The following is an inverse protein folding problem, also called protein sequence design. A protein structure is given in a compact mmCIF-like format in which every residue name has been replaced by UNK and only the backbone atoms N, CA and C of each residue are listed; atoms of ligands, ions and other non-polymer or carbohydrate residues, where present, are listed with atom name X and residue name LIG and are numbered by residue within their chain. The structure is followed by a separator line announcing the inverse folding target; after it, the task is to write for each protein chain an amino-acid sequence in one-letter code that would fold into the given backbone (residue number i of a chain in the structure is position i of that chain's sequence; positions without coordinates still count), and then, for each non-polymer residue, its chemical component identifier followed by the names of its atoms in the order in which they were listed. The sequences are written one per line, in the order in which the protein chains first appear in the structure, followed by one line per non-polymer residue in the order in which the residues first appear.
data_IF_402913985384
#
_entry.id   IF_402913985384
#
_cell.length_a   1.000
_cell.length_b   1.000
_cell.length_c   1.000
_cell.angle_alpha   90.00
_cell.angle_beta   90.00
_cell.angle_gamma   90.00
#
_symmetry.space_group_name_H-M   'P 1'
#
loop_
_entity.id
_entity.type
_entity.pdbx_description
1 polymer ?
#
# COMPACT_ATOMS: atom_id res chain seq x y z
N UNK A 1 -2.83 51.40 45.17
CA UNK A 1 -3.30 52.04 44.16
C UNK A 1 -2.73 49.99 43.74
N UNK A 2 -3.86 49.83 42.65
CA UNK A 2 -3.68 48.22 42.39
C UNK A 2 -3.20 47.82 41.25
N UNK A 3 -2.10 46.51 40.87
CA UNK A 3 -2.35 46.25 39.80
C UNK A 3 -2.42 44.52 40.08
N UNK A 4 -3.39 43.67 39.62
CA UNK A 4 -3.16 42.25 39.45
C UNK A 4 -2.82 42.06 37.94
N UNK A 5 -1.93 40.65 38.30
CA UNK A 5 -1.58 40.13 37.04
C UNK A 5 -2.02 38.73 37.12
N UNK A 6 -2.49 38.13 36.31
CA UNK A 6 -3.19 36.93 36.29
C UNK A 6 -2.18 35.70 36.07
N UNK A 7 -1.99 34.67 36.78
CA UNK A 7 -1.81 33.51 36.40
C UNK A 7 -1.94 33.04 35.34
N UNK A 8 -0.92 32.90 34.09
CA UNK A 8 -1.29 31.93 33.24
C UNK A 8 -0.52 30.42 33.83
N UNK A 9 -1.51 29.89 33.67
CA UNK A 9 -0.75 28.23 34.29
C UNK A 9 -0.18 27.83 32.64
N UNK A 10 1.54 27.28 32.58
CA UNK A 10 1.83 26.65 31.11
C UNK A 10 1.53 25.73 31.06
N UNK A 11 0.71 24.88 29.81
CA UNK A 11 0.08 23.69 29.97
C UNK A 11 1.89 23.04 28.97
N UNK A 12 2.44 22.16 29.10
CA UNK A 12 3.22 21.46 28.37
C UNK A 12 2.61 20.78 27.10
N UNK A 13 2.74 20.95 26.56
CA UNK A 13 2.60 20.47 24.90
C UNK A 13 3.40 19.27 24.72
N UNK A 14 2.90 17.74 25.45
CA UNK A 14 3.80 16.72 24.58
C UNK A 14 4.08 16.68 23.50
N UNK A 15 4.56 17.19 22.81
CA UNK A 15 4.85 17.14 20.89
C UNK A 15 5.44 15.77 21.02
N UNK A 16 4.25 14.64 20.55
CA UNK A 16 3.93 13.60 20.16
C UNK A 16 5.13 14.00 18.42
N UNK A 17 6.37 13.50 18.04
CA UNK A 17 7.24 13.69 17.09
C UNK A 17 6.62 12.13 16.40
N UNK A 18 5.33 12.33 15.76
CA UNK A 18 5.39 10.83 14.70
C UNK A 18 6.29 11.20 14.00
N UNK A 19 6.89 10.30 14.02
CA UNK A 19 8.43 10.49 12.93
C UNK A 19 7.74 9.94 11.86
N UNK A 20 7.56 10.32 10.59
CA UNK A 20 7.26 10.17 9.43
C UNK A 20 8.24 9.41 8.71
N UNK A 21 7.99 8.05 8.97
CA UNK A 21 9.31 7.20 8.38
C UNK A 21 9.11 7.59 6.68
N UNK A 22 10.52 7.64 6.44
CA UNK A 22 10.51 8.07 4.78
C UNK A 22 9.88 7.16 4.23
N UNK A 23 8.58 7.27 3.64
CA UNK A 23 7.96 6.22 2.83
C UNK A 23 9.24 6.62 1.31
N UNK A 24 9.48 5.28 1.20
CA UNK A 24 11.19 5.33 0.11
C UNK A 24 9.77 4.73 -0.81
N UNK A 25 9.96 6.19 -1.74
CA UNK A 25 9.43 6.17 -3.34
C UNK A 25 9.37 4.57 -3.70
N UNK A 26 7.89 4.44 -4.12
CA UNK A 26 7.93 3.44 -5.38
C UNK A 26 6.38 3.59 -6.23
N UNK A 27 7.30 2.49 -7.08
CA UNK A 27 6.18 2.44 -8.43
C UNK A 27 4.76 1.60 -7.74
N UNK A 28 3.78 2.32 -7.60
CA UNK A 28 2.25 2.39 -7.45
C UNK A 28 1.45 2.06 -8.18
N UNK A 29 0.20 0.93 -8.27
CA UNK A 29 -0.72 0.77 -9.07
C UNK A 29 -1.94 1.52 -8.54
N UNK A 30 -2.32 1.98 -9.70
CA UNK A 30 -3.26 3.30 -9.18
C UNK A 30 -4.99 2.95 -9.69
N UNK A 31 -5.91 3.08 -9.26
CA UNK A 31 -7.24 2.63 -9.64
C UNK A 31 -7.71 2.24 -11.04
N UNK A 32 -7.87 3.52 -11.42
CA UNK A 32 -7.49 3.05 -12.83
C UNK A 32 -6.79 2.44 -13.64
N UNK A 33 -5.72 1.85 -13.32
CA UNK A 33 -5.17 0.56 -14.15
C UNK A 33 -3.79 1.26 -14.37
N UNK A 34 -3.10 2.51 -14.04
CA UNK A 34 -1.64 2.97 -14.54
C UNK A 34 -1.01 2.61 -12.96
N UNK A 35 0.68 2.95 -13.23
CA UNK A 35 1.38 2.97 -12.66
C UNK A 35 2.01 3.83 -12.02
N UNK A 36 2.16 4.53 -10.56
CA UNK A 36 2.53 6.14 -10.42
C UNK A 36 4.09 5.34 -10.27
N UNK A 37 4.88 6.43 -10.87
CA UNK A 37 6.41 6.50 -10.64
C UNK A 37 6.66 8.10 -9.81
N UNK A 38 6.34 8.05 -8.77
CA UNK A 38 7.10 9.04 -7.72
C UNK A 38 8.50 9.67 -7.63
N UNK A 39 9.31 9.00 -8.10
CA UNK A 39 10.76 9.44 -8.54
C UNK A 39 10.77 10.31 -9.59
N UNK A 40 10.16 9.76 -10.86
CA UNK A 40 9.91 10.44 -11.91
C UNK A 40 8.88 11.52 -11.81
N UNK A 41 7.78 11.53 -11.31
CA UNK A 41 6.37 12.10 -11.42
C UNK A 41 6.10 12.02 -12.64
N UNK A 42 5.58 10.53 -12.94
CA UNK A 42 4.83 10.45 -14.20
C UNK A 42 4.14 9.14 -13.62
N UNK A 43 2.81 8.90 -14.57
CA UNK A 43 1.99 7.64 -14.89
C UNK A 43 1.98 6.59 -15.87
N UNK A 44 2.45 5.44 -15.78
CA UNK A 44 2.62 4.88 -17.06
C UNK A 44 1.15 3.69 -17.31
N UNK A 45 0.98 3.37 -18.21
CA UNK A 45 -0.65 2.73 -18.46
C UNK A 45 0.37 1.16 -17.91
N UNK A 46 -0.61 0.50 -16.67
CA UNK A 46 -0.03 -0.69 -16.67
C UNK A 46 0.04 -1.57 -17.73
N UNK A 47 -0.98 -1.63 -18.80
CA UNK A 47 -0.56 -2.51 -19.48
C UNK A 47 0.50 -1.86 -20.94
N UNK A 48 1.55 -2.55 -20.69
CA UNK A 48 2.71 -2.18 -21.86
C UNK A 48 2.60 -2.97 -22.83
N UNK A 49 1.82 -3.01 -23.46
CA UNK A 49 1.25 -3.59 -24.59
C UNK A 49 -0.64 -3.50 -25.52
N UNK A 50 -1.02 -2.38 -24.34
CA UNK A 50 -2.40 -1.36 -24.95
C UNK A 50 -2.71 -2.24 -26.05
N UNK A 51 -1.63 -1.45 -27.53
CA UNK A 51 -2.10 -2.00 -28.82
C UNK A 51 -2.66 -3.34 -28.67
N UNK A 52 -1.85 -4.13 -28.76
CA UNK A 52 -2.32 -5.63 -28.93
C UNK A 52 -3.27 -6.13 -28.09
N UNK A 53 -3.53 -6.08 -26.67
CA UNK A 53 -4.56 -6.09 -25.86
C UNK A 53 -5.88 -5.52 -26.54
N UNK A 54 -6.37 -4.28 -26.72
CA UNK A 54 -6.99 -3.78 -26.90
C UNK A 54 -7.73 -4.47 -28.49
N UNK A 55 -6.73 -4.86 -29.46
CA UNK A 55 -7.35 -5.50 -30.48
C UNK A 55 -7.58 -6.76 -30.40
N UNK A 56 -6.97 -7.65 -29.46
CA UNK A 56 -7.10 -9.02 -29.45
C UNK A 56 -8.75 -9.06 -28.87
N UNK A 57 -9.06 -7.96 -28.08
CA UNK A 57 -10.50 -7.70 -27.11
C UNK A 57 -11.39 -7.49 -27.88
N UNK A 58 -11.16 -7.20 -29.84
CA UNK A 58 -12.00 -5.98 -30.65
C UNK A 58 -12.35 -4.82 -29.80
N UNK A 59 -11.70 -3.79 -28.92
CA UNK A 59 -12.39 -2.72 -27.61
C UNK A 59 -12.35 -1.86 -28.84
N UNK A 60 -13.77 -1.29 -28.53
CA UNK A 60 -14.14 0.32 -29.51
C UNK A 60 -12.92 1.28 -29.28
N UNK A 61 -12.11 1.38 -28.64
CA UNK A 61 -10.97 2.31 -28.68
C UNK A 61 -10.02 1.88 -29.66
N UNK A 62 -9.91 0.49 -30.04
CA UNK A 62 -8.76 0.41 -31.02
C UNK A 62 -9.65 0.29 -32.36
N UNK A 63 -10.92 0.03 -32.39
CA UNK A 63 -11.32 -0.30 -33.68
C UNK A 63 -11.78 1.13 -34.38
N UNK A 64 -11.97 2.10 -33.81
CA UNK A 64 -11.90 3.56 -33.88
C UNK A 64 -10.52 4.08 -34.49
N UNK A 65 -9.64 3.67 -33.76
CA UNK A 65 -8.61 4.04 -34.10
C UNK A 65 -8.04 3.96 -36.16
N UNK A 66 -7.17 5.01 -36.74
CA UNK A 66 -7.09 5.36 -37.96
C UNK A 66 -5.96 5.53 -38.07
N UNK A 67 -4.91 5.03 -38.27
CA UNK A 67 -3.34 5.51 -38.68
C UNK A 67 -3.53 5.68 -40.22
N UNK A 68 -2.55 6.93 -40.45
CA UNK A 68 -2.35 7.77 -41.60
C UNK A 68 -1.44 7.34 -42.62
N UNK A 69 -0.45 5.91 -41.99
CA UNK A 69 0.48 5.08 -42.93
C UNK A 69 0.20 4.52 -43.84
N UNK A 70 -1.53 4.10 -43.96
CA UNK A 70 -2.04 3.22 -44.72
C UNK A 70 -1.92 1.54 -44.41
N UNK A 71 -1.32 1.13 -43.29
CA UNK A 71 -1.30 -0.10 -43.18
C UNK A 71 -2.94 -0.42 -42.03
N UNK A 72 -3.38 -1.10 -42.29
CA UNK A 72 -5.00 -1.80 -41.89
C UNK A 72 -4.56 -1.92 -40.49
N UNK A 73 -6.13 -1.57 -39.80
CA UNK A 73 -5.93 -2.56 -38.35
C UNK A 73 -5.39 -3.79 -37.96
N UNK A 74 -6.41 -4.70 -39.39
CA UNK A 74 -6.13 -6.07 -39.42
C UNK A 74 -4.55 -6.55 -39.71
N UNK A 75 -4.09 -5.76 -40.45
CA UNK A 75 -2.45 -6.56 -40.39
C UNK A 75 -1.50 -5.51 -39.05
N UNK A 76 -1.69 -4.75 -38.54
CA UNK A 76 -0.90 -4.27 -37.25
C UNK A 76 -1.50 -5.03 -36.10
N UNK A 77 -3.11 -5.42 -35.94
CA UNK A 77 -3.25 -6.54 -35.40
C UNK A 77 -2.30 -8.26 -35.16
N UNK A 78 -2.08 -8.39 -36.63
CA UNK A 78 -1.91 -9.70 -36.94
C UNK A 78 -0.54 -9.68 -36.42
N UNK A 79 0.35 -8.54 -36.52
CA UNK A 79 1.86 -8.73 -36.54
C UNK A 79 1.63 -7.56 -34.63
N UNK A 80 0.69 -8.26 -33.72
CA UNK A 80 0.71 -7.94 -32.51
C UNK A 80 0.62 -6.44 -32.14
N UNK A 81 0.04 -5.63 -32.86
CA UNK A 81 -0.06 -4.33 -32.77
C UNK A 81 1.63 -3.73 -32.36
N UNK A 82 2.30 -4.09 -33.22
CA UNK A 82 3.45 -3.21 -33.68
C UNK A 82 3.13 -1.93 -34.31
N UNK A 83 4.06 -1.10 -34.20
CA UNK A 83 3.65 0.18 -34.61
C UNK A 83 4.55 1.03 -35.27
N UNK A 84 4.98 1.62 -36.91
CA UNK A 84 5.59 2.44 -36.62
C UNK A 84 5.48 3.88 -36.24
N UNK A 85 6.67 4.56 -35.74
CA UNK A 85 6.74 5.61 -35.10
C UNK A 85 5.86 6.65 -35.02
N UNK A 86 5.53 6.77 -36.34
CA UNK A 86 4.32 7.39 -36.65
C UNK A 86 2.40 7.09 -36.35
N UNK A 87 2.47 6.32 -36.24
CA UNK A 87 1.68 5.22 -35.78
C UNK A 87 1.58 5.28 -34.40
N UNK A 88 2.77 4.89 -34.09
CA UNK A 88 3.04 5.69 -32.23
C UNK A 88 2.58 6.60 -31.77
N UNK A 89 2.53 7.48 -32.17
CA UNK A 89 2.53 8.93 -31.98
C UNK A 89 1.06 9.09 -32.15
N UNK A 90 0.52 8.53 -33.19
CA UNK A 90 -1.21 8.26 -33.26
C UNK A 90 -1.70 7.87 -32.59
N UNK A 91 -1.32 6.64 -32.45
CA UNK A 91 -1.99 6.04 -31.19
C UNK A 91 -2.38 6.61 -29.93
N UNK A 92 -1.53 7.54 -29.37
CA UNK A 92 -0.97 8.36 -28.18
C UNK A 92 -2.06 9.26 -28.46
N UNK A 93 -2.03 10.06 -29.59
CA UNK A 93 -3.52 11.24 -29.44
C UNK A 93 -4.54 10.33 -29.76
N UNK A 94 -4.82 9.07 -30.91
CA UNK A 94 -5.43 8.77 -30.09
C UNK A 94 -6.74 8.05 -28.75
N UNK A 95 -5.95 7.72 -27.93
CA UNK A 95 -5.69 7.44 -26.67
C UNK A 95 -6.66 8.80 -25.89
N UNK A 96 -5.79 10.38 -26.18
CA UNK A 96 -6.41 11.14 -25.30
C UNK A 96 -7.87 11.42 -26.29
N UNK A 97 -7.84 11.20 -27.44
CA UNK A 97 -9.37 11.83 -27.96
C UNK A 97 -10.19 10.53 -27.45
N UNK A 98 -10.17 9.48 -27.12
CA UNK A 98 -10.82 8.82 -26.33
C UNK A 98 -10.82 8.63 -24.61
N UNK A 99 -10.05 9.41 -23.79
CA UNK A 99 -10.38 9.68 -22.99
C UNK A 99 -9.63 8.43 -21.99
N UNK A 100 -8.92 7.82 -22.92
CA UNK A 100 -8.59 6.25 -22.38
C UNK A 100 -8.16 6.25 -20.74
N UNK A 101 -9.06 5.41 -20.20
CA UNK A 101 -8.65 5.59 -18.52
C UNK A 101 -8.66 6.57 -17.71
N UNK A 102 -10.09 7.32 -18.34
CA UNK A 102 -10.75 8.76 -17.70
C UNK A 102 -8.99 10.11 -18.21
N UNK A 103 -7.96 9.59 -19.06
CA UNK A 103 -6.87 10.19 -19.32
C UNK A 103 -6.61 10.82 -20.72
N UNK A 104 -6.42 11.61 -20.84
CA UNK A 104 -6.23 12.73 -21.95
C UNK A 104 -4.91 13.54 -22.48
N UNK A 105 -3.61 13.11 -21.10
CA UNK A 105 -2.74 13.76 -21.35
C UNK A 105 -1.39 12.92 -21.33
N UNK A 106 -1.92 11.48 -22.12
CA UNK A 106 -0.94 10.56 -23.04
C UNK A 106 0.23 10.98 -23.75
N UNK A 107 1.31 10.71 -23.18
CA UNK A 107 2.20 10.86 -24.19
C UNK A 107 3.62 9.34 -24.63
N UNK A 108 4.45 9.18 -25.77
CA UNK A 108 5.07 8.32 -25.45
C UNK A 108 6.43 8.61 -24.55
N UNK A 109 7.05 7.58 -23.62
CA UNK A 109 7.81 8.30 -22.70
C UNK A 109 8.94 9.01 -23.68
N UNK A 110 10.01 9.21 -22.75
CA UNK A 110 11.46 10.65 -23.28
C UNK A 110 12.39 9.66 -23.05
N UNK A 111 13.19 10.24 -23.89
CA UNK A 111 14.95 9.92 -23.71
C UNK A 111 15.66 11.28 -23.61
N UNK A 112 16.22 11.45 -22.74
CA UNK A 112 17.38 12.55 -22.33
C UNK A 112 18.18 12.35 -23.37
N UNK A 113 19.02 13.29 -23.98
CA UNK A 113 19.99 13.22 -24.88
C UNK A 113 21.28 14.56 -24.80
N UNK A 114 22.15 14.57 -24.50
CA UNK A 114 23.20 13.12 -24.26
C UNK A 114 22.98 12.75 -22.92
N UNK A 115 22.35 11.17 -22.56
CA UNK A 115 22.08 10.74 -21.26
C UNK A 115 23.98 10.42 -21.02
N UNK A 116 24.61 10.94 -19.94
CA UNK A 116 25.84 10.74 -19.32
C UNK A 116 26.21 9.08 -18.45
N UNK A 117 24.57 8.56 -18.32
CA UNK A 117 24.73 7.00 -17.90
C UNK A 117 24.68 6.20 -18.60
N UNK A 118 24.56 6.45 -19.75
CA UNK A 118 24.90 5.42 -21.11
C UNK A 118 25.89 4.80 -20.64
N UNK A 119 26.15 3.57 -21.53
CA UNK A 119 27.41 3.10 -21.77
C UNK A 119 28.38 3.31 -22.51
N UNK A 120 27.47 4.02 -23.66
CA UNK A 120 28.14 4.70 -25.10
C UNK A 120 28.04 6.20 -25.26
N UNK A 121 28.67 6.59 -25.75
CA UNK A 121 28.76 8.02 -26.30
C UNK A 121 29.02 8.08 -27.55
N UNK A 122 28.38 9.56 -28.42
CA UNK A 122 29.07 9.67 -29.94
C UNK A 122 29.65 10.71 -29.76
N UNK A 123 30.54 11.07 -30.53
CA UNK A 123 31.05 12.41 -30.58
C UNK A 123 30.32 13.15 -31.75
N UNK A 124 29.09 13.01 -32.66
CA UNK A 124 28.03 13.43 -33.11
C UNK A 124 27.70 14.97 -32.88
N UNK A 125 27.38 15.59 -33.67
CA UNK A 125 26.71 17.17 -33.24
C UNK A 125 25.18 17.18 -33.62
N UNK A 126 24.49 17.34 -32.37
CA UNK A 126 25.10 17.19 -31.04
C UNK A 126 25.29 15.72 -30.28
N UNK A 127 25.87 15.65 -29.54
CA UNK A 127 26.43 14.40 -28.89
C UNK A 127 25.41 13.02 -28.44
N UNK A 128 25.51 11.97 -28.70
CA UNK A 128 24.52 10.91 -27.86
C UNK A 128 24.54 10.04 -27.53
N UNK A 129 23.98 9.65 -25.88
CA UNK A 129 24.25 8.32 -25.56
C UNK A 129 23.19 7.13 -25.89
N UNK A 130 23.82 6.08 -26.30
CA UNK A 130 22.93 5.00 -26.18
C UNK A 130 23.59 3.30 -25.58
N UNK A 131 22.49 2.28 -26.10
CA UNK A 131 23.65 1.34 -25.81
C UNK A 131 22.63 1.05 -24.07
N UNK A 132 23.77 0.43 -23.38
CA UNK A 132 22.96 0.36 -21.73
C UNK A 132 22.96 1.34 -20.82
N UNK A 133 22.21 0.74 -19.73
CA UNK A 133 22.57 1.47 -18.36
C UNK A 133 22.18 3.15 -18.73
N UNK A 134 21.45 3.94 -19.73
CA UNK A 134 20.52 5.07 -20.07
C UNK A 134 19.28 5.37 -18.90
N UNK A 135 19.82 5.45 -17.70
CA UNK A 135 19.20 5.72 -16.70
C UNK A 135 18.49 7.15 -16.55
N UNK A 136 18.85 8.44 -18.00
CA UNK A 136 18.19 9.14 -18.07
C UNK A 136 16.81 9.61 -18.86
N UNK A 137 16.88 7.92 -19.46
CA UNK A 137 15.62 7.57 -20.31
C UNK A 137 14.76 7.73 -19.23
N UNK A 138 13.36 7.89 -19.04
CA UNK A 138 12.17 7.63 -18.26
C UNK A 138 11.96 5.83 -18.52
N UNK A 139 11.96 5.40 -19.29
CA UNK A 139 12.22 3.62 -19.49
C UNK A 139 13.28 3.25 -19.06
N UNK A 140 14.55 3.66 -19.29
CA UNK A 140 15.86 3.06 -19.20
C UNK A 140 15.92 3.25 -17.38
N UNK A 141 15.32 4.61 -16.82
CA UNK A 141 15.37 4.51 -15.53
C UNK A 141 14.37 3.39 -14.67
N UNK A 142 13.17 3.29 -14.94
CA UNK A 142 12.24 2.25 -14.70
C UNK A 142 12.74 0.62 -15.10
N UNK A 143 13.16 0.34 -15.87
CA UNK A 143 14.03 -0.62 -16.03
C UNK A 143 15.43 -1.25 -15.24
N UNK A 144 16.32 0.07 -15.20
CA UNK A 144 17.80 -0.30 -14.51
C UNK A 144 17.58 -0.02 -12.86
N UNK A 145 17.23 0.81 -12.25
CA UNK A 145 16.96 1.46 -11.18
C UNK A 145 16.53 0.75 -10.61
N UNK A 146 17.54 0.50 -9.31
CA UNK A 146 16.74 -0.89 -8.25
C UNK A 146 15.58 -0.23 -7.18
N UNK A 147 14.42 -1.45 -7.17
CA UNK A 147 13.56 -0.98 -6.45
C UNK A 147 13.62 -0.52 -5.19
N UNK A 148 13.02 0.04 -4.37
CA UNK A 148 11.37 0.43 -5.10
C UNK A 148 11.79 1.52 -6.46
N UNK A 149 12.14 2.65 -6.29
CA UNK A 149 12.34 3.49 -7.63
C UNK A 149 12.02 2.93 -8.71
N UNK A 150 12.58 1.71 -9.26
CA UNK A 150 12.68 1.26 -10.58
C UNK A 150 12.89 -0.72 -10.29
N UNK A 151 12.83 -0.98 -11.52
CA UNK A 151 12.87 -2.95 -11.36
C UNK A 151 13.74 -3.14 -11.23
N UNK A 152 15.07 -3.03 -11.21
CA UNK A 152 16.65 -3.62 -11.13
C UNK A 152 16.86 -4.57 -12.03
N UNK A 153 16.20 -4.37 -13.24
CA UNK A 153 16.85 -5.25 -14.86
C UNK A 153 18.19 -5.46 -14.68
N UNK A 154 18.82 -6.44 -14.99
CA UNK A 154 20.27 -6.38 -15.18
C UNK A 154 20.49 -5.99 -17.04
N UNK A 155 21.64 -5.02 -17.15
CA UNK A 155 21.95 -4.72 -18.56
C UNK A 155 22.58 -5.96 -19.06
N UNK A 156 21.89 -6.43 -20.51
CA UNK A 156 22.60 -7.12 -21.72
C UNK A 156 23.94 -7.40 -21.48
N UNK A 157 24.56 -6.60 -21.52
CA UNK A 157 26.37 -6.32 -21.73
C UNK A 157 27.17 -6.80 -20.78
N UNK A 158 26.16 -6.91 -19.25
CA UNK A 158 26.93 -7.02 -17.79
C UNK A 158 26.52 -8.41 -17.40
N UNK A 159 25.90 -9.54 -18.12
CA UNK A 159 25.12 -10.26 -18.23
C UNK A 159 24.61 -11.46 -19.39
N UNK A 160 26.00 -12.34 -19.40
CA UNK A 160 25.39 -13.28 -20.70
C UNK A 160 24.57 -14.21 -20.30
N UNK A 161 24.24 -14.20 -19.24
CA UNK A 161 22.70 -15.64 -18.82
C UNK A 161 21.94 -14.92 -18.48
N UNK A 162 21.67 -13.52 -18.77
CA UNK A 162 20.31 -12.86 -19.30
C UNK A 162 19.71 -13.44 -20.40
N UNK A 163 19.69 -14.52 -21.18
CA UNK A 163 19.42 -15.26 -22.29
C UNK A 163 18.20 -16.17 -21.71
N UNK A 164 17.17 -15.88 -22.76
CA UNK A 164 17.04 -15.26 -23.74
C UNK A 164 16.37 -13.65 -23.33
N UNK A 165 15.68 -13.21 -22.06
CA UNK A 165 16.26 -11.57 -21.94
C UNK A 165 16.39 -11.28 -20.58
N UNK A 166 16.63 -9.99 -20.24
CA UNK A 166 17.19 -9.21 -19.51
C UNK A 166 15.91 -8.13 -18.64
N UNK A 167 14.93 -8.99 -18.75
CA UNK A 167 13.75 -8.50 -18.43
C UNK A 167 12.70 -9.59 -17.25
N UNK A 168 13.83 -9.59 -16.12
CA UNK A 168 13.42 -10.76 -15.29
C UNK A 168 12.35 -9.96 -13.80
N UNK A 169 12.41 -8.53 -13.80
CA UNK A 169 11.41 -8.15 -12.76
C UNK A 169 10.68 -7.13 -13.59
N UNK A 170 9.49 -7.44 -14.02
CA UNK A 170 8.13 -6.41 -14.53
C UNK A 170 7.50 -5.90 -13.86
N UNK A 171 7.82 -5.78 -12.26
CA UNK A 171 7.23 -5.09 -11.04
C UNK A 171 5.65 -5.12 -11.15
N UNK A 172 4.87 -4.19 -10.82
CA UNK A 172 3.46 -3.58 -11.33
C UNK A 172 3.13 -4.04 -12.41
N UNK A 173 3.86 -4.37 -13.91
CA UNK A 173 2.99 -4.05 -14.99
C UNK A 173 2.87 -5.64 -15.34
N UNK A 174 1.97 -5.14 -16.59
CA UNK A 174 1.10 -6.54 -17.30
C UNK A 174 1.49 -5.86 -19.07
N UNK A 175 1.65 -7.49 -19.21
CA UNK A 175 1.77 -7.63 -21.03
C UNK A 175 2.98 -6.98 -21.08
N UNK A 176 4.26 -7.06 -20.72
CA UNK A 176 5.19 -6.64 -21.16
C UNK A 176 6.00 -7.65 -22.20
N UNK A 177 6.57 -6.83 -23.55
CA UNK A 177 6.87 -7.70 -24.46
C UNK A 177 8.38 -7.52 -24.51
N UNK A 178 9.22 -8.50 -24.96
CA UNK A 178 10.56 -8.24 -24.96
C UNK A 178 11.27 -8.03 -25.50
N UNK A 179 10.89 -6.88 -26.25
CA UNK A 179 11.26 -5.98 -27.26
C UNK A 179 11.24 -5.12 -27.25
N UNK A 180 11.19 -4.08 -28.43
CA UNK A 180 11.29 -2.88 -28.49
C UNK A 180 10.22 -1.40 -28.28
N UNK A 181 10.73 -0.61 -27.62
CA UNK A 181 9.07 0.46 -27.17
C UNK A 181 9.89 1.55 -28.01
N UNK A 182 8.98 2.12 -28.85
CA UNK A 182 9.32 3.77 -28.77
C UNK A 182 9.67 4.84 -28.22
N UNK A 183 10.37 5.73 -28.58
CA UNK A 183 10.04 6.88 -27.75
C UNK A 183 9.71 8.03 -28.41
N UNK A 184 9.01 9.11 -27.66
CA UNK A 184 8.56 10.12 -28.41
C UNK A 184 9.01 10.96 -28.48
N UNK A 185 11.05 10.84 -28.24
CA UNK A 185 12.00 11.44 -28.75
C UNK A 185 12.57 11.64 -29.95
N UNK A 186 12.72 12.20 -30.81
CA UNK A 186 13.21 12.29 -32.42
C UNK A 186 14.78 12.30 -32.16
N UNK A 187 15.73 11.21 -33.00
CA UNK A 187 17.30 11.40 -32.99
C UNK A 187 17.45 12.99 -33.68
N UNK A 188 18.09 13.90 -32.53
CA UNK A 188 18.59 14.87 -32.78
C UNK A 188 19.55 15.38 -34.22
N UNK A 189 20.66 14.20 -34.29
CA UNK A 189 21.62 14.19 -35.67
C UNK A 189 20.49 13.72 -36.94
N UNK A 190 19.64 13.27 -36.57
CA UNK A 190 18.81 12.82 -38.32
C UNK A 190 17.44 12.52 -37.48
N UNK A 191 16.72 13.60 -38.03
CA UNK A 191 15.11 13.48 -37.88
C UNK A 191 14.29 12.35 -38.08
N UNK A 192 15.09 11.77 -39.45
CA UNK A 192 13.86 9.86 -40.29
C UNK A 192 14.35 9.56 -38.90
N UNK A 193 14.95 9.54 -37.98
CA UNK A 193 15.25 8.33 -36.85
C UNK A 193 14.39 8.73 -35.57
N UNK A 194 14.15 7.93 -35.04
CA UNK A 194 13.47 8.08 -32.83
C UNK A 194 14.32 7.10 -32.44
N UNK A 195 14.25 7.61 -30.74
CA UNK A 195 14.86 6.70 -29.82
C UNK A 195 13.85 5.41 -29.92
N UNK A 196 14.30 4.11 -29.54
CA UNK A 196 13.72 3.16 -28.97
C UNK A 196 14.45 2.16 -27.57
N UNK A 197 13.82 1.74 -27.06
CA UNK A 197 14.54 1.14 -26.00
C UNK A 197 13.69 -0.81 -26.28
N UNK A 198 14.61 -0.98 -25.90
CA UNK A 198 14.95 -2.75 -25.89
C UNK A 198 14.53 -3.36 -24.64
N UNK A 199 13.04 -3.75 -24.32
CA UNK A 199 13.68 -4.37 -22.81
C UNK A 199 13.77 -5.97 -22.91
N UNK A 200 13.85 -6.46 -24.09
CA UNK A 200 14.80 -7.96 -24.26
C UNK A 200 16.31 -7.71 -23.75
N UNK A 201 17.26 -6.94 -23.79
CA UNK A 201 18.30 -6.54 -23.39
C UNK A 201 18.60 -5.29 -22.57
N UNK A 202 17.66 -4.33 -22.11
CA UNK A 202 18.25 -3.08 -21.70
C UNK A 202 18.70 -2.28 -22.77
N UNK A 203 19.02 -1.91 -24.03
CA UNK A 203 20.04 -1.30 -25.05
C UNK A 203 18.63 -0.51 -25.56
N UNK A 204 19.30 1.05 -25.43
CA UNK A 204 18.68 2.48 -26.37
C UNK A 204 19.50 2.04 -27.21
N UNK A 205 18.61 2.34 -28.30
CA UNK A 205 19.56 2.78 -30.16
C UNK A 205 18.32 3.81 -30.95
N UNK A 206 18.84 4.56 -31.92
CA UNK A 206 18.03 5.20 -32.60
C UNK A 206 17.31 4.24 -34.29
N UNK A 207 16.23 4.14 -34.55
CA UNK A 207 16.11 3.93 -35.68
C UNK A 207 15.11 4.79 -37.07
N UNK A 208 15.29 4.41 -37.79
CA UNK A 208 14.20 4.69 -38.92
C UNK A 208 13.08 4.70 -39.00
N UNK A 209 12.10 5.93 -39.07
CA UNK A 209 10.67 5.74 -38.37
C UNK A 209 10.10 4.97 -39.13
N UNK A 210 10.41 4.68 -40.48
CA UNK A 210 9.05 3.98 -41.42
C UNK A 210 9.86 2.44 -41.85
N UNK A 211 11.43 2.03 -41.85
CA UNK A 211 11.62 0.78 -41.86
C UNK A 211 11.38 -0.38 -40.95
N UNK A 212 11.19 0.36 -39.50
CA UNK A 212 10.72 -0.35 -38.62
C UNK A 212 9.38 -0.33 -37.76
N UNK A 213 9.01 -1.22 -37.31
CA UNK A 213 7.87 -1.41 -36.38
C UNK A 213 7.98 -1.71 -34.90
N UNK A 214 7.75 -1.12 -33.95
CA UNK A 214 7.76 -1.46 -32.57
C UNK A 214 6.53 -1.03 -31.64
N UNK A 215 6.62 -1.51 -30.27
CA UNK A 215 5.53 -1.01 -29.48
C UNK A 215 5.28 0.41 -29.03
N UNK A 216 4.23 0.87 -28.27
CA UNK A 216 4.23 2.26 -27.95
C UNK A 216 3.58 1.38 -26.15
N UNK A 217 4.29 2.49 -25.25
CA UNK A 217 3.89 2.79 -23.93
C UNK A 217 3.54 3.83 -23.79
N UNK A 218 2.07 4.18 -23.12
CA UNK A 218 1.68 5.26 -22.90
C UNK A 218 2.07 5.60 -21.44
N UNK A 219 2.42 6.83 -20.99
CA UNK A 219 2.99 7.39 -19.68
C UNK A 219 2.45 9.08 -20.04
N UNK A 220 2.16 9.45 -18.70
CA UNK A 220 1.75 10.91 -18.69
C UNK A 220 2.30 11.29 -17.45
N UNK A 221 2.62 12.99 -17.58
CA UNK A 221 3.02 13.42 -16.22
C UNK A 221 2.48 13.53 -14.95
N UNK A 222 3.03 13.36 -13.90
CA UNK A 222 2.10 13.58 -12.97
C UNK A 222 1.88 11.87 -12.28
N UNK A 223 0.94 12.04 -11.31
CA UNK A 223 0.20 10.98 -10.65
C UNK A 223 -1.66 11.19 -11.12
N UNK A 224 -2.17 10.21 -11.24
CA UNK A 224 -3.14 10.61 -11.73
C UNK A 224 -3.94 10.60 -10.65
N UNK A 225 -5.09 11.59 -10.69
CA UNK A 225 -5.97 12.03 -9.81
C UNK A 225 -6.46 10.48 -8.61
N UNK A 226 -5.91 10.95 -7.21
CA UNK A 226 -5.61 9.94 -6.61
C UNK A 226 -7.02 8.70 -6.42
N UNK A 227 -6.66 7.58 -6.31
CA UNK A 227 -8.01 6.42 -6.04
C UNK A 227 -8.77 7.26 -5.01
N UNK A 228 -9.91 6.89 -4.88
CA UNK A 228 -10.98 8.03 -3.50
C UNK A 228 -9.74 7.29 -2.35
N UNK A 229 -9.84 8.39 -1.48
CA UNK A 229 -9.01 8.16 -0.79
C UNK A 229 -10.41 7.80 0.68
N UNK A 230 -10.14 6.33 0.74
CA UNK A 230 -10.44 5.21 1.83
C UNK A 230 -10.47 6.11 3.30
N UNK A 231 -11.70 6.03 3.96
CA UNK A 231 -11.89 6.64 5.20
C UNK A 231 -11.41 5.94 6.29
N UNK A 232 -10.52 6.55 7.07
CA UNK A 232 -10.10 5.58 8.30
C UNK A 232 -11.34 5.29 9.55
N UNK A 233 -11.42 4.12 9.92
CA UNK A 233 -12.31 3.23 10.81
C UNK A 233 -11.45 3.51 12.41
N UNK A 234 -12.59 3.54 13.36
CA UNK A 234 -11.85 2.69 14.54
C UNK A 234 -12.99 1.88 15.17
N UNK A 235 -11.69 0.66 15.58
CA UNK A 235 -12.43 -0.69 16.29
C UNK A 235 -12.57 -0.32 17.42
N UNK A 236 -13.44 -0.89 17.82
CA UNK A 236 -13.45 -1.11 19.42
C UNK A 236 -14.29 -2.83 20.04
N UNK A 237 -13.89 -3.25 20.54
CA UNK A 237 -14.20 -4.34 20.98
C UNK A 237 -14.25 -4.50 22.52
N UNK A 238 -15.16 -5.53 22.87
CA UNK A 238 -15.46 -6.00 24.25
C UNK A 238 -15.64 -7.55 24.29
N UNK A 239 -15.51 -7.90 25.46
CA UNK A 239 -16.03 -9.44 25.81
C UNK A 239 -16.81 -9.01 27.61
N UNK A 240 -17.18 -10.26 27.38
CA UNK A 240 -17.33 -10.54 28.73
C UNK A 240 -16.39 -10.94 29.80
N UNK A 241 -16.05 -10.74 31.12
CA UNK A 241 -15.13 -10.80 31.76
C UNK A 241 -15.20 -10.71 33.07
N UNK A 242 -14.97 -11.36 34.12
CA UNK A 242 -14.20 -12.32 34.05
C UNK A 242 -15.11 -13.64 34.05
N UNK A 243 -14.74 -14.56 33.44
CA UNK A 243 -15.27 -15.91 32.92
C UNK A 243 -14.56 -17.70 33.32
N UNK A 244 -15.27 -18.31 33.17
CA UNK A 244 -14.74 -19.72 33.72
C UNK A 244 -14.29 -20.30 32.62
N UNK A 245 -13.20 -21.44 33.01
CA UNK A 245 -12.64 -22.04 32.10
C UNK A 245 -13.78 -22.68 31.25
N UNK A 246 -13.48 -22.89 29.84
CA UNK A 246 -14.45 -23.84 29.36
C UNK A 246 -15.92 -23.03 28.98
N UNK A 247 -15.84 -22.17 29.61
CA UNK A 247 -17.39 -21.26 29.36
C UNK A 247 -17.08 -20.10 28.01
N UNK A 248 -18.17 -19.78 27.19
CA UNK A 248 -18.15 -18.85 25.74
C UNK A 248 -18.50 -17.95 26.42
N UNK A 249 -17.48 -16.67 26.69
CA UNK A 249 -17.43 -15.36 26.59
C UNK A 249 -18.14 -14.69 25.35
N UNK A 250 -18.72 -13.85 25.43
CA UNK A 250 -19.35 -13.23 24.26
C UNK A 250 -18.66 -11.90 24.22
N UNK A 251 -18.05 -11.77 22.88
CA UNK A 251 -17.40 -10.97 22.55
C UNK A 251 -18.05 -9.90 21.70
N UNK A 252 -18.07 -8.90 21.03
CA UNK A 252 -18.77 -7.47 20.61
C UNK A 252 -17.66 -6.95 20.32
N UNK A 253 -17.62 -6.54 18.41
CA UNK A 253 -16.48 -5.80 17.93
C UNK A 253 -17.26 -4.69 17.08
N UNK A 254 -17.67 -3.12 17.38
CA UNK A 254 -17.81 -2.60 16.54
C UNK A 254 -17.07 -1.69 15.55
N UNK A 255 -17.23 -1.28 15.07
CA UNK A 255 -16.44 -0.60 13.35
C UNK A 255 -17.42 0.65 13.08
N UNK A 256 -16.57 1.80 13.12
CA UNK A 256 -17.07 3.31 12.91
C UNK A 256 -16.52 3.43 11.94
N UNK A 257 -17.10 4.73 11.24
CA UNK A 257 -15.98 5.36 9.76
C UNK A 257 -15.86 6.38 11.24
N UNK A 258 -14.50 7.07 10.29
CA UNK A 258 -14.17 8.33 11.51
C UNK A 258 -14.88 9.51 10.61
N UNK A 259 -15.13 9.57 8.87
CA UNK A 259 -16.01 10.58 8.73
C UNK A 259 -17.09 10.06 7.20
N UNK A 260 -17.55 10.97 6.47
CA UNK A 260 -18.13 10.18 5.39
C UNK A 260 -19.85 10.42 5.78
N UNK A 261 -20.19 9.10 4.53
CA UNK A 261 -21.74 8.83 4.86
C UNK A 261 -21.74 7.23 4.47
N UNK A 262 -20.89 6.80 4.22
CA UNK A 262 -21.01 5.39 4.15
C UNK A 262 -21.04 4.79 5.05
N UNK A 263 -20.92 3.31 4.96
CA UNK A 263 -20.95 2.41 6.19
C UNK A 263 -19.92 0.96 5.65
N UNK A 264 -19.25 0.50 7.22
CA UNK A 264 -18.15 -0.05 6.98
C UNK A 264 -18.89 -1.50 6.74
N UNK A 265 -18.26 -2.09 5.81
CA UNK A 265 -18.86 -3.85 5.35
C UNK A 265 -18.17 -4.84 4.98
N UNK A 266 -18.26 -6.12 5.76
CA UNK A 266 -17.72 -7.28 5.44
C UNK A 266 -17.86 -8.12 7.52
N UNK A 267 -16.61 -8.74 7.35
CA UNK A 267 -16.64 -9.33 8.48
C UNK A 267 -15.43 -8.75 9.23
N UNK A 268 -15.05 -9.06 10.77
CA UNK A 268 -13.98 -8.91 11.93
C UNK A 268 -13.34 -10.48 11.56
N UNK A 269 -12.11 -9.92 11.74
CA UNK A 269 -11.17 -11.67 12.06
C UNK A 269 -10.64 -11.43 13.51
N UNK A 270 -10.89 -12.48 13.99
CA UNK A 270 -11.23 -12.82 15.73
C UNK A 270 -9.62 -13.55 15.68
N UNK A 271 -8.44 -12.66 16.77
CA UNK A 271 -7.66 -13.46 17.44
C UNK A 271 -7.24 -13.83 19.06
N UNK A 272 -6.28 -14.11 19.61
CA UNK A 272 -6.07 -14.53 20.88
C UNK A 272 -4.50 -15.38 21.04
N UNK A 273 -4.27 -14.70 22.36
CA UNK A 273 -2.57 -15.52 23.03
C UNK A 273 -3.00 -16.53 23.65
N UNK A 274 -4.05 -17.39 23.77
CA UNK A 274 -4.53 -18.51 24.67
C UNK A 274 -3.79 -19.73 24.18
N UNK A 275 -3.73 -20.73 24.48
CA UNK A 275 -3.15 -21.66 24.06
C UNK A 275 -4.35 -23.26 24.09
N UNK A 276 -5.10 -23.31 23.08
CA UNK A 276 -5.97 -24.27 22.95
C UNK A 276 -7.48 -23.60 22.63
N UNK A 277 -7.92 -22.16 23.16
CA UNK A 277 -9.10 -21.96 22.72
C UNK A 277 -9.82 -22.09 21.89
N UNK A 278 -10.77 -21.25 21.17
CA UNK A 278 -12.13 -21.59 20.60
C UNK A 278 -12.52 -20.50 19.95
N UNK A 279 -12.83 -20.03 18.83
CA UNK A 279 -13.67 -19.24 18.24
C UNK A 279 -15.00 -19.98 17.71
N UNK A 280 -16.02 -19.32 17.57
CA UNK A 280 -17.67 -20.03 17.43
C UNK A 280 -17.73 -19.04 16.03
N UNK A 281 -18.53 -19.69 15.45
CA UNK A 281 -18.90 -18.42 14.71
C UNK A 281 -19.65 -17.20 14.86
N UNK A 282 -19.08 -16.75 13.78
CA UNK A 282 -19.23 -14.84 14.06
C UNK A 282 -20.99 -15.02 13.58
N UNK A 283 -21.29 -13.26 13.67
CA UNK A 283 -22.48 -12.99 13.06
C UNK A 283 -22.15 -11.24 13.13
N UNK A 284 -22.59 -10.88 12.06
CA UNK A 284 -22.35 -9.53 11.91
C UNK A 284 -23.36 -8.21 11.24
N UNK A 285 -23.94 -7.60 11.82
CA UNK A 285 -24.68 -6.60 11.32
C UNK A 285 -24.71 -5.07 11.25
N UNK A 286 -24.96 -4.56 10.01
CA UNK A 286 -24.45 -3.10 9.63
C UNK A 286 -25.79 -2.35 10.04
N UNK A 287 -25.40 -1.36 10.77
CA UNK A 287 -26.13 0.00 10.45
C UNK A 287 -25.88 1.32 9.89
N UNK A 288 -26.88 1.37 8.44
CA UNK A 288 -26.22 2.48 7.79
C UNK A 288 -26.65 3.73 8.51
N UNK A 289 -27.45 4.28 9.32
CA UNK A 289 -28.07 5.63 9.94
C UNK A 289 -26.34 5.80 10.57
N UNK A 290 -26.23 4.92 11.69
CA UNK A 290 -25.20 5.08 12.48
C UNK A 290 -23.69 5.08 11.88
N UNK A 291 -23.70 4.16 10.66
CA UNK A 291 -22.84 4.38 10.12
C UNK A 291 -21.48 3.23 10.52
N UNK A 292 -21.91 2.04 11.01
CA UNK A 292 -21.45 1.04 12.20
C UNK A 292 -21.70 0.10 11.63
N UNK A 293 -20.53 -1.03 11.90
CA UNK A 293 -20.89 -2.47 11.42
C UNK A 293 -20.20 -3.39 12.62
N UNK A 294 -21.43 -3.94 13.38
CA UNK A 294 -20.84 -4.64 14.65
C UNK A 294 -21.02 -6.43 14.39
N UNK A 295 -20.36 -6.66 14.83
CA UNK A 295 -19.39 -8.18 14.81
C UNK A 295 -19.75 -8.67 16.13
N UNK A 296 -20.65 -10.47 16.53
CA UNK A 296 -20.67 -10.70 17.57
C UNK A 296 -19.55 -12.12 17.64
N UNK A 297 -19.19 -12.86 18.38
CA UNK A 297 -18.50 -13.93 18.14
C UNK A 297 -18.35 -14.60 19.73
N UNK A 298 -18.50 -16.19 19.41
CA UNK A 298 -18.39 -16.97 21.19
C UNK A 298 -16.64 -16.92 21.57
N UNK A 299 -16.05 -16.64 22.26
CA UNK A 299 -14.86 -17.27 23.09
C UNK A 299 -14.87 -18.05 23.92
N UNK A 300 -14.09 -19.18 23.68
CA UNK A 300 -14.41 -20.13 24.94
C UNK A 300 -12.67 -20.35 24.94
N UNK A 301 -12.48 -20.45 26.46
CA UNK A 301 -10.96 -20.49 26.69
C UNK A 301 -10.74 -21.79 26.54
N UNK A 302 -9.43 -21.89 26.54
CA UNK A 302 -8.10 -23.02 26.47
C UNK A 302 -7.93 -23.53 27.71
N UNK A 303 -7.24 -22.37 28.34
CA UNK A 303 -6.63 -21.98 29.62
C UNK A 303 -6.95 -20.91 30.74
N UNK A 304 -6.65 -21.50 31.88
CA UNK A 304 -6.75 -20.19 32.78
C UNK A 304 -5.47 -19.33 33.06
N UNK A 305 -6.29 -17.89 32.85
CA UNK A 305 -5.14 -17.02 32.81
C UNK A 305 -5.81 -15.43 32.28
N UNK A 306 -5.58 -14.61 32.01
CA UNK A 306 -5.15 -13.21 30.85
C UNK A 306 -4.76 -13.33 30.11
N UNK A 307 -6.58 -13.24 29.25
CA UNK A 307 -5.85 -13.69 27.67
C UNK A 307 -6.50 -12.18 26.87
N UNK A 308 -5.30 -11.96 25.76
CA UNK A 308 -5.92 -10.56 24.76
C UNK A 308 -6.93 -11.76 24.10
N UNK A 309 -8.04 -10.79 23.46
CA UNK A 309 -8.98 -10.89 22.11
C UNK A 309 -9.13 -10.06 21.01
N UNK A 310 -8.44 -10.25 20.35
CA UNK A 310 -8.27 -8.94 19.04
C UNK A 310 -9.03 -9.19 18.20
N UNK A 311 -9.83 -8.12 17.69
CA UNK A 311 -10.46 -7.94 16.57
C UNK A 311 -9.65 -6.88 15.53
N UNK A 312 -9.93 -7.44 14.41
CA UNK A 312 -9.64 -6.40 12.85
C UNK A 312 -10.53 -6.88 11.46
N UNK A 313 -10.69 -5.22 11.96
CA UNK A 313 -11.72 -4.93 10.13
C UNK A 313 -10.37 -4.20 8.99
N UNK A 314 -10.39 -5.71 8.10
CA UNK A 314 -9.66 -5.65 7.11
C UNK A 314 -10.06 -4.96 6.34
N UNK A 315 -10.50 -3.31 6.50
CA UNK A 315 -10.94 -2.76 5.41
C UNK A 315 -12.21 -3.21 3.95
N UNK A 316 -12.55 -2.09 3.29
CA UNK A 316 -13.56 -2.30 2.22
C UNK A 316 -13.30 -1.66 0.75
N UNK A 317 -13.98 -1.77 0.31
CA UNK A 317 -13.80 -0.71 -0.99
C UNK A 317 -13.46 0.87 -0.51
N UNK A 318 -14.29 1.53 0.77
CA UNK A 318 -14.57 2.93 1.01
C UNK A 318 -13.81 2.90 2.14
N UNK A 319 -12.92 1.86 2.82
CA UNK A 319 -12.57 1.98 4.03
C UNK A 319 -11.63 1.17 4.54
N UNK A 320 -10.60 2.16 5.20
CA UNK A 320 -8.96 1.61 5.52
C UNK A 320 -9.22 0.46 6.78
N UNK A 321 -8.06 -0.26 6.92
CA UNK A 321 -8.32 -1.71 8.08
C UNK A 321 -8.04 -0.70 9.24
N UNK A 322 -9.01 -1.41 10.32
CA UNK A 322 -8.42 -0.92 12.00
C UNK A 322 -8.13 -2.06 13.16
N UNK A 323 -7.69 -2.10 14.06
CA UNK A 323 -8.25 -3.39 15.17
C UNK A 323 -8.50 -2.22 16.32
N UNK A 324 -8.76 -3.50 17.74
CA UNK A 324 -8.92 -3.54 18.57
C UNK A 324 -8.29 -4.75 19.76
N UNK A 325 -7.90 -4.48 21.17
CA UNK A 325 -7.88 -5.86 21.92
C UNK A 325 -8.27 -5.51 23.11
N UNK A 326 -8.66 -6.56 23.60
CA UNK A 326 -9.34 -6.52 24.96
C UNK A 326 -9.29 -7.50 25.42
N UNK A 327 -9.04 -7.65 27.21
CA UNK A 327 -8.23 -8.38 28.39
C UNK A 327 -9.77 -9.64 28.23
N UNK A 328 -9.02 -10.49 28.73
CA UNK A 328 -10.62 -12.03 29.18
C UNK A 328 -9.43 -12.61 30.45
N UNK A 329 -10.21 -11.96 31.68
CA UNK A 329 -9.84 -12.93 32.94
C UNK A 329 -10.34 -14.39 32.86
N UNK A 330 -9.96 -15.49 33.06
CA UNK A 330 -10.16 -16.86 32.94
C UNK A 330 -10.02 -17.23 34.41
N UNK A 331 -11.25 -18.13 35.40
CA UNK A 331 -10.56 -18.33 36.49
C UNK A 331 -11.08 -19.33 36.35
N UNK A 332 -10.43 -20.69 37.50
CA UNK A 332 -10.80 -22.01 37.48
C UNK A 332 -11.62 -22.84 38.15
N UNK A 333 -12.76 -23.40 38.02
CA UNK A 333 -13.81 -23.81 38.53
C UNK A 333 -13.19 -23.96 40.20
N UNK A 334 -14.63 -23.37 41.36
CA UNK A 334 -14.47 -23.55 42.58
C UNK A 334 -14.12 -25.48 42.78
N UNK A 335 -12.94 -26.08 43.31
CA UNK A 335 -12.98 -27.52 43.48
C UNK A 335 -13.93 -27.96 44.23
N UNK A 336 -14.13 -29.06 43.60
CA UNK A 336 -15.92 -29.73 44.56
C UNK A 336 -15.29 -30.39 46.01
N UNK A 337 -14.18 -30.44 46.18
CA UNK A 337 -13.48 -30.79 47.67
C UNK A 337 -12.74 -30.03 48.52
N UNK A 338 -12.69 -28.60 48.25
CA UNK A 338 -11.75 -27.65 49.23
C UNK A 338 -12.78 -27.06 50.23
N UNK A 339 -12.66 -27.18 51.49
CA UNK A 339 -13.42 -26.59 52.18
C UNK A 339 -13.35 -24.87 52.06
N UNK A 340 -14.66 -24.53 52.26
CA UNK A 340 -14.99 -23.21 52.53
C UNK A 340 -13.96 -22.53 53.83
N UNK A 341 -13.30 -21.50 53.32
CA UNK A 341 -12.64 -20.86 54.58
C UNK A 341 -13.69 -20.57 55.55
N UNK A 342 -13.80 -21.16 56.83
CA UNK A 342 -14.75 -21.16 57.55
C UNK A 342 -14.53 -19.69 58.24
N UNK A 343 -15.45 -18.64 58.48
CA UNK A 343 -15.24 -17.44 59.07
C UNK A 343 -14.23 -17.11 60.52
N UNK A 344 -13.22 -16.82 60.86
CA UNK A 344 -13.09 -16.64 61.75
C UNK A 344 -13.39 -16.27 62.67
N UNK A 345 -14.39 -16.57 63.43
CA UNK A 345 -14.88 -16.46 65.13
C UNK A 345 -13.79 -15.77 65.97
N UNK A 346 -13.57 -14.36 65.78
CA UNK A 346 -12.95 -13.68 66.67
C UNK A 346 -12.93 -14.17 68.92
N UNK A 347 -12.22 -14.13 69.25
CA UNK A 347 -11.87 -14.48 70.66
C UNK A 347 -13.57 -13.59 71.41
N UNK A 348 -13.69 -14.33 72.35
CA UNK A 348 -14.88 -13.59 73.25
C UNK A 348 -14.03 -12.92 73.95
N UNK A 349 -14.44 -11.50 73.92
CA UNK A 349 -13.50 -10.67 75.55
C UNK A 349 -14.14 -10.95 76.24
N UNK A 350 -13.00 -11.58 77.14
CA UNK A 350 -13.03 -11.81 78.60
C UNK A 350 -12.94 -10.57 79.18
N UNK A 351 -13.91 -9.97 79.88
CA UNK A 351 -13.96 -8.39 80.43
C UNK A 351 -13.21 -8.73 82.02
N UNK A 352 -12.24 -8.70 82.37
CA UNK A 352 -11.31 -8.30 83.78
C UNK A 352 -10.92 -7.16 83.96
N UNK A 353 -11.01 -6.42 85.19
CA UNK A 353 -11.01 -5.00 85.57
C UNK A 353 -10.13 -5.03 85.96
N UNK A 354 -8.76 -4.29 85.55
CA UNK A 354 -7.94 -4.30 86.90
C UNK A 354 -6.83 -3.03 86.59
N UNK A 355 -6.64 -2.04 87.90
CA UNK A 355 -6.23 -1.07 88.21
C UNK A 355 -4.64 -1.48 87.41
N UNK A 356 -3.82 -0.01 86.78
CA UNK A 356 -2.43 0.11 87.24
C UNK A 356 -1.20 0.57 86.43
N UNK A 357 -1.48 2.51 87.00
CA UNK A 357 -0.40 3.00 86.79
C UNK A 357 0.89 2.79 85.75
N UNK A 358 1.20 3.62 84.84
CA UNK A 358 2.63 4.33 84.98
C UNK A 358 3.77 4.41 83.96
N UNK A 359 3.82 5.60 83.74
CA UNK A 359 5.12 6.16 83.08
C UNK A 359 5.79 5.56 81.66
N UNK A 360 6.43 6.09 81.05
CA UNK A 360 6.86 7.44 80.77
C UNK A 360 8.08 7.57 79.39
N UNK A 361 8.07 8.14 78.39
CA UNK A 361 8.63 8.69 77.59
C UNK A 361 9.40 7.22 76.50
N UNK A 362 9.65 7.95 75.48
CA UNK A 362 10.34 8.28 75.10
C UNK A 362 10.58 8.44 73.14
N UNK A 363 10.53 9.71 72.11
CA UNK A 363 10.28 9.95 70.99
C UNK A 363 11.73 9.31 70.55
N UNK A 364 11.77 8.61 69.26
CA UNK A 364 12.31 9.14 68.32
C UNK A 364 11.80 9.12 66.80
N UNK A 365 12.01 10.64 66.48
CA UNK A 365 12.15 11.05 64.58
C UNK A 365 13.08 10.56 64.08
N UNK A 366 13.08 10.21 62.66
CA UNK A 366 13.84 10.20 61.71
C UNK A 366 13.50 10.70 60.22
N UNK A 367 13.81 12.21 59.97
CA UNK A 367 13.19 12.48 58.56
C UNK A 367 14.05 12.01 57.48
N UNK A 368 13.32 12.37 55.93
CA UNK A 368 13.65 12.38 54.85
C UNK A 368 14.91 13.10 54.74
N UNK A 369 16.31 12.47 54.06
CA UNK A 369 16.64 12.88 53.14
C UNK A 369 15.96 12.83 51.35
#
# INVERSE_FOLDING_TARGET
MSCVLHGLRGLAAASLVLGTGAVQAALSVQANGTVYDDVQDISWDRDAHAVGTLCKANDPIWTSFSPTSGRSLGDICASDGDLYWQEAVEWIAHLNDKSYKGITDWRLWTTTQPDPTCSSQTTDNPPQGFNWGCTGSELGHMFYVAPPAGLGNPRGDDNPTCAPSCFQNTGPFVNILQDRYWSGTSFAPNSSNAWDFSTGTGSQKAWDKESITAFAWAVRPGQVEPVPTKTDTITSVTCQTPIMLGSTSNCEATVTRDSGVNTPSGTVFWGRTDTGGSFGMQTCSQDTESGTLTCTIGYTPGEVGSHDVLAVFGGDGSFNSSSAETEVSVNQAPNPGEPQPIPAVGPLGLLLSGLGLGLLGIRRVRRKG
#
